data_IF_343916026718
#
_entry.id   IF_343916026718
#
_cell.length_a   1.000
_cell.length_b   1.000
_cell.length_c   1.000
_cell.angle_alpha   90.00
_cell.angle_beta   90.00
_cell.angle_gamma   90.00
#
_symmetry.space_group_name_H-M   'P 1'
#
loop_
_entity.id
_entity.type
_entity.pdbx_description
1 polymer ?
#
# COMPACT_ATOMS: atom_id res chain seq x y z
N UNK A 1 -25.22 -26.36 -0.37
CA UNK A 1 -24.38 -25.49 -0.94
C UNK A 1 -24.47 -23.93 -0.51
N UNK A 2 -23.34 -23.69 0.20
CA UNK A 2 -22.17 -24.39 0.73
C UNK A 2 -21.28 -23.13 0.46
N UNK A 3 -20.73 -22.25 0.87
CA UNK A 3 -19.78 -21.38 0.94
C UNK A 3 -18.28 -21.43 1.21
N UNK A 4 -17.80 -21.85 0.11
CA UNK A 4 -16.18 -22.47 -0.29
C UNK A 4 -15.49 -21.37 -0.68
N UNK A 5 -14.88 -20.69 -0.20
CA UNK A 5 -14.18 -19.55 -0.43
C UNK A 5 -12.59 -19.91 -0.28
N UNK A 6 -11.85 -19.26 -1.29
CA UNK A 6 -10.65 -19.19 -1.30
C UNK A 6 -9.89 -18.32 -0.76
N UNK A 7 -9.28 -17.72 0.04
CA UNK A 7 -8.15 -16.64 0.34
C UNK A 7 -6.83 -17.31 0.30
N UNK A 8 -6.63 -15.62 -0.33
CA UNK A 8 -5.32 -15.73 -0.71
C UNK A 8 -4.23 -14.86 0.16
N UNK A 9 -3.66 -15.22 0.72
CA UNK A 9 -2.46 -14.14 1.61
C UNK A 9 -1.95 -13.36 0.57
N UNK A 10 -2.20 -11.99 1.38
CA UNK A 10 -1.26 -10.67 0.75
C UNK A 10 -2.20 -10.29 -0.38
N UNK A 11 -2.59 -10.79 -0.65
CA UNK A 11 -4.10 -10.09 -1.98
C UNK A 11 -4.72 -8.81 -0.98
N UNK A 12 -4.56 -7.42 -1.62
CA UNK A 12 -5.35 -6.74 -1.44
C UNK A 12 -7.02 -6.75 -1.52
N UNK A 13 -7.85 -6.82 0.23
CA UNK A 13 -9.19 -6.97 0.31
C UNK A 13 -9.71 -5.45 -0.07
N UNK A 14 -11.13 -5.51 -0.62
CA UNK A 14 -12.29 -4.63 -0.46
C UNK A 14 -13.58 -4.23 -0.31
N UNK A 15 -14.08 -3.58 0.24
CA UNK A 15 -15.43 -3.85 0.67
C UNK A 15 -16.61 -2.71 0.05
N UNK A 16 -17.34 -2.86 -0.54
CA UNK A 16 -18.51 -1.73 -0.82
C UNK A 16 -18.40 -0.70 0.31
N UNK A 17 -18.21 0.47 -0.70
CA UNK A 17 -18.23 1.88 0.75
C UNK A 17 -16.96 2.21 1.32
N UNK A 18 -15.97 0.99 1.09
CA UNK A 18 -15.07 1.40 2.04
C UNK A 18 -14.42 2.90 0.70
N UNK A 19 -13.88 3.85 1.85
CA UNK A 19 -12.49 4.23 1.55
C UNK A 19 -10.84 4.09 1.50
N UNK A 20 -10.07 4.15 0.29
CA UNK A 20 -8.88 4.00 0.48
C UNK A 20 -8.06 4.75 -0.04
N UNK A 21 -6.46 4.54 0.40
CA UNK A 21 -5.14 5.19 -0.05
C UNK A 21 -4.67 4.10 -0.66
N UNK A 22 -3.92 3.38 -2.16
CA UNK A 22 -3.73 2.66 -2.73
C UNK A 22 -2.97 3.61 -3.30
N UNK A 23 -1.10 2.44 -3.94
CA UNK A 23 -0.27 2.96 -4.82
C UNK A 23 -0.51 1.62 -6.42
N UNK A 24 -0.61 2.89 -7.26
CA UNK A 24 -0.96 2.20 -8.88
C UNK A 24 0.39 2.40 -9.52
N UNK A 25 0.59 1.30 -10.43
CA UNK A 25 1.72 1.48 -11.50
C UNK A 25 1.05 1.37 -12.68
N UNK A 26 1.21 2.22 -13.92
CA UNK A 26 1.17 2.29 -14.96
C UNK A 26 0.90 0.48 -15.38
N UNK A 27 0.05 -0.14 -15.80
CA UNK A 27 0.85 -1.33 -16.98
C UNK A 27 -0.27 -0.93 -18.16
N UNK A 28 0.92 -0.59 -19.05
CA UNK A 28 0.80 -0.40 -20.62
C UNK A 28 0.56 1.48 -21.07
N UNK A 29 -0.27 1.73 -21.96
CA UNK A 29 -0.61 2.79 -22.24
C UNK A 29 -1.97 3.64 -21.20
N UNK A 30 -3.15 2.52 -20.72
CA UNK A 30 -4.54 2.66 -20.52
C UNK A 30 -4.77 1.76 -18.88
N UNK A 31 -4.18 1.33 -18.44
CA UNK A 31 -4.65 0.32 -17.85
C UNK A 31 -3.27 0.50 -16.01
N UNK A 32 -3.96 0.62 -14.79
CA UNK A 32 -3.00 0.72 -13.49
C UNK A 32 -3.22 -0.85 -12.94
N UNK A 33 -2.33 -0.79 -12.07
CA UNK A 33 -2.31 -2.09 -11.74
C UNK A 33 -1.93 -1.43 -10.09
N UNK A 34 -2.55 -2.36 -9.04
CA UNK A 34 -2.13 -2.19 -7.61
C UNK A 34 -0.64 -2.66 -7.31
N UNK A 35 0.35 -1.61 -6.82
CA UNK A 35 1.09 -1.86 -6.30
C UNK A 35 1.22 -1.97 -4.56
N UNK A 36 1.83 -3.04 -4.58
CA UNK A 36 2.15 -3.35 -3.09
C UNK A 36 1.15 -4.31 -1.96
N UNK A 37 0.37 -4.48 -3.02
CA UNK A 37 -0.91 -5.13 -2.49
C UNK A 37 -1.73 -4.69 -0.81
N UNK A 38 -1.99 -5.94 -0.23
CA UNK A 38 -2.66 -5.81 1.17
C UNK A 38 -1.08 -4.86 1.54
N UNK A 39 -0.08 -4.55 1.75
CA UNK A 39 0.87 -4.06 2.17
C UNK A 39 1.05 -2.41 1.88
N UNK A 40 0.45 -2.20 0.68
CA UNK A 40 0.68 -0.51 0.21
C UNK A 40 -1.02 0.06 0.58
N UNK A 41 -1.75 -0.93 0.92
CA UNK A 41 -2.99 -0.24 1.47
C UNK A 41 -3.54 0.65 2.47
N UNK A 42 -3.94 1.42 2.83
CA UNK A 42 -4.47 2.28 3.78
C UNK A 42 -5.88 2.28 3.73
N UNK A 43 -6.61 1.80 4.77
CA UNK A 43 -8.17 2.25 5.02
C UNK A 43 -8.25 3.22 5.96
N UNK A 44 -9.29 4.62 5.07
CA UNK A 44 -9.75 5.40 5.39
C UNK A 44 -10.59 5.88 6.44
N UNK A 45 -10.08 6.07 7.95
CA UNK A 45 -11.41 6.01 8.95
C UNK A 45 -11.73 7.23 9.12
N UNK A 46 -13.16 7.60 9.23
CA UNK A 46 -13.02 8.92 9.40
C UNK A 46 -13.71 9.26 10.51
N UNK A 47 -12.99 10.09 11.50
CA UNK A 47 -13.78 10.03 12.88
C UNK A 47 -13.67 11.74 13.31
N UNK A 48 -14.98 12.48 12.93
CA UNK A 48 -15.51 13.39 12.80
C UNK A 48 -14.99 14.42 12.03
N UNK A 49 -14.51 15.80 12.26
CA UNK A 49 -13.82 16.50 11.09
C UNK A 49 -12.55 16.19 10.47
N UNK A 50 -11.64 15.19 11.71
CA UNK A 50 -10.30 14.45 11.14
C UNK A 50 -11.05 12.95 9.97
N UNK A 51 -9.71 12.30 9.53
CA UNK A 51 -9.85 11.43 9.10
C UNK A 51 -8.26 10.84 9.43
N UNK A 52 -8.35 9.55 9.16
CA UNK A 52 -7.35 8.62 9.76
C UNK A 52 -6.57 7.71 9.11
N UNK A 53 -5.65 7.54 8.45
CA UNK A 53 -5.41 6.12 6.93
C UNK A 53 -4.31 5.41 8.33
N UNK A 54 -4.94 4.08 8.20
CA UNK A 54 -4.80 3.24 8.83
C UNK A 54 -4.22 1.95 8.06
N UNK A 55 -3.21 1.44 8.28
CA UNK A 55 -2.32 0.58 7.15
C UNK A 55 -3.14 -1.09 7.30
N UNK A 56 -3.68 -1.78 6.26
CA UNK A 56 -4.50 -2.52 6.11
C UNK A 56 -3.82 -3.81 6.22
N UNK A 57 -4.53 -5.15 7.33
CA UNK A 57 -3.65 -6.42 7.76
C UNK A 57 -3.53 -7.03 6.32
N UNK A 58 -2.14 -7.93 6.14
CA UNK A 58 -1.31 -8.66 5.21
C UNK A 58 -1.83 -9.92 5.71
N UNK A 59 -2.68 -9.92 7.18
CA UNK A 59 -3.43 -11.44 7.24
C UNK A 59 -1.89 -12.15 7.55
N UNK A 60 -2.04 -13.13 7.20
CA UNK A 60 -0.74 -14.61 7.85
C UNK A 60 -0.01 -14.31 6.71
N UNK A 61 0.10 -13.24 5.83
CA UNK A 61 1.66 -12.89 5.23
C UNK A 61 2.83 -13.08 5.44
N UNK A 62 3.97 -13.69 5.40
CA UNK A 62 5.09 -13.00 5.82
C UNK A 62 6.09 -12.02 4.96
N UNK A 63 6.11 -10.97 5.58
CA UNK A 63 6.80 -9.77 4.60
C UNK A 63 8.06 -10.12 4.18
N UNK A 64 8.55 -10.02 3.43
CA UNK A 64 10.02 -10.07 2.85
C UNK A 64 10.68 -8.95 2.80
N UNK A 65 12.17 -8.52 3.35
CA UNK A 65 12.13 -7.28 2.65
C UNK A 65 13.36 -7.08 1.37
N UNK A 66 12.87 -6.85 0.68
CA UNK A 66 13.33 -6.73 -1.05
C UNK A 66 15.21 -7.11 -0.66
N UNK A 67 15.49 -6.44 0.07
CA UNK A 67 17.18 -6.36 0.01
C UNK A 67 18.00 -7.15 0.69
N UNK A 68 17.68 -7.44 1.83
CA UNK A 68 18.31 -8.51 2.53
C UNK A 68 17.67 -9.88 2.44
N UNK A 69 16.37 -9.80 1.70
CA UNK A 69 15.69 -10.90 1.62
C UNK A 69 15.23 -11.95 2.87
N UNK A 70 15.13 -11.22 4.30
CA UNK A 70 14.61 -11.60 5.60
C UNK A 70 13.40 -11.21 5.61
N UNK A 71 12.96 -12.27 6.34
CA UNK A 71 11.69 -11.91 7.50
C UNK A 71 11.65 -10.61 8.07
N UNK A 72 10.43 -9.48 7.86
CA UNK A 72 10.65 -8.48 7.98
C UNK A 72 8.58 -8.23 8.93
N UNK A 73 8.93 -7.62 9.77
CA UNK A 73 7.65 -6.81 10.63
C UNK A 73 6.92 -5.84 9.55
N UNK A 74 5.85 -4.98 9.36
CA UNK A 74 5.07 -4.23 8.48
C UNK A 74 5.08 -3.15 9.97
N UNK A 75 5.87 -2.04 10.03
CA UNK A 75 6.31 -0.73 10.97
C UNK A 75 5.26 0.28 10.52
N UNK A 76 4.06 -0.52 9.76
CA UNK A 76 3.22 0.91 9.37
C UNK A 76 2.33 0.97 10.29
N UNK A 77 2.10 2.54 11.19
CA UNK A 77 1.33 2.92 12.17
C UNK A 77 0.29 3.58 11.56
N UNK A 78 -0.87 3.97 12.09
CA UNK A 78 -2.24 4.60 11.70
C UNK A 78 -1.38 6.14 11.82
N UNK A 79 -1.79 7.00 11.13
CA UNK A 79 -1.82 8.60 10.51
C UNK A 79 -2.75 9.18 10.10
N UNK A 80 -2.51 10.73 10.19
CA UNK A 80 -3.64 11.52 10.01
C UNK A 80 -3.40 11.48 8.24
N UNK A 81 -5.02 11.32 7.68
CA UNK A 81 -4.62 11.23 5.89
C UNK A 81 -3.77 12.44 5.23
N UNK A 82 -3.80 13.71 6.11
CA UNK A 82 -3.01 14.37 5.90
C UNK A 82 -1.49 14.74 5.72
N UNK A 83 -1.03 13.86 6.82
CA UNK A 83 0.84 13.07 7.40
C UNK A 83 0.78 12.28 6.05
N UNK A 84 -0.34 11.32 5.95
CA UNK A 84 0.24 10.09 4.96
C UNK A 84 0.29 11.21 3.58
N UNK A 85 -0.03 11.77 3.11
CA UNK A 85 -0.63 12.53 1.76
C UNK A 85 0.74 13.85 1.69
N UNK A 86 1.37 13.96 2.78
CA UNK A 86 2.77 14.54 2.90
C UNK A 86 3.87 14.22 2.90
N UNK A 87 3.96 12.90 3.27
CA UNK A 87 5.07 12.04 3.18
C UNK A 87 4.73 11.19 1.61
N UNK A 88 4.15 11.18 1.23
CA UNK A 88 4.29 10.48 -0.46
C UNK A 88 4.38 11.84 -0.86
N UNK A 89 4.10 12.95 -1.15
CA UNK A 89 4.11 14.15 -1.72
C UNK A 89 6.07 14.44 -1.46
N UNK A 90 6.56 14.59 -0.07
CA UNK A 90 8.13 14.15 0.49
C UNK A 90 8.69 13.28 -0.58
N UNK A 91 8.06 12.24 -0.42
CA UNK A 91 8.82 11.05 -1.43
C UNK A 91 8.74 10.85 -2.59
N UNK A 92 8.20 11.22 -3.18
CA UNK A 92 8.21 11.16 -4.54
C UNK A 92 9.28 12.76 -5.17
N UNK A 93 9.00 13.68 -4.27
CA UNK A 93 10.14 14.79 -5.03
C UNK A 93 11.51 14.39 -4.32
N UNK A 94 11.52 13.59 -3.22
CA UNK A 94 12.95 13.09 -3.18
C UNK A 94 13.26 12.15 -4.13
N UNK A 95 12.07 11.19 -4.62
CA UNK A 95 13.13 10.48 -5.93
C UNK A 95 12.72 11.44 -7.12
N UNK A 96 12.36 12.35 -7.60
CA UNK A 96 12.43 13.02 -8.81
C UNK A 96 14.27 13.71 -8.29
N UNK A 97 14.42 14.00 -7.13
CA UNK A 97 15.69 14.97 -7.12
C UNK A 97 16.89 13.95 -7.10
N UNK A 98 16.69 12.92 -6.89
CA UNK A 98 17.49 11.33 -6.96
C UNK A 98 18.09 11.24 -8.91
N UNK A 99 18.99 11.50 -8.88
CA UNK A 99 19.05 11.27 -10.46
C UNK A 99 19.11 9.24 -10.59
N UNK A 100 18.21 9.57 -11.56
CA UNK A 100 18.45 8.04 -12.25
C UNK A 100 19.52 7.25 -12.22
N UNK A 101 20.01 5.95 -11.11
CA UNK A 101 20.61 5.00 -11.52
C UNK A 101 19.46 4.56 -12.55
N UNK A 102 20.24 4.53 -13.56
CA UNK A 102 20.34 3.88 -14.85
C UNK A 102 20.98 2.49 -14.70
N UNK A 103 20.00 1.32 -14.04
CA UNK A 103 20.35 0.29 -13.78
C UNK A 103 20.79 -0.44 -15.11
N UNK A 104 22.06 -0.63 -15.48
CA UNK A 104 22.49 -1.29 -16.45
C UNK A 104 21.54 -2.49 -16.94
N UNK A 105 22.26 -3.15 -18.11
CA UNK A 105 21.57 -4.55 -18.75
C UNK A 105 21.60 -5.79 -17.93
#
# INVERSE_FOLDING_TARGET
VGDIGQVVSGLASFSEGEEVVVFLEKRGASAFQLSGMAQGKYQVQRTGPGAMAVPASTGDAVLIDPKTRQETASNAKPVTLEQLKASVRAAVQAQQAAPAKKGAK
#
